data_IF_863074623043
#
_entry.id   IF_863074623043
#
_cell.length_a   1.000
_cell.length_b   1.000
_cell.length_c   1.000
_cell.angle_alpha   90.00
_cell.angle_beta   90.00
_cell.angle_gamma   90.00
#
_symmetry.space_group_name_H-M   'P 1'
#
loop_
_entity.id
_entity.type
_entity.pdbx_description
1 polymer ?
#
# COMPACT_ATOMS: atom_id res chain seq x y z
N UNK A 1 17.76 -13.69 -1.15
CA UNK A 1 16.48 -12.99 -0.01
C UNK A 1 17.20 -13.03 0.96
N UNK A 2 17.67 -11.98 2.19
CA UNK A 2 18.16 -11.90 2.97
C UNK A 2 16.60 -12.66 3.94
N UNK A 3 16.99 -13.33 4.96
CA UNK A 3 16.02 -13.50 6.18
C UNK A 3 16.12 -12.42 7.14
N UNK A 4 15.08 -11.61 6.96
CA UNK A 4 14.25 -10.78 7.47
C UNK A 4 12.70 -11.23 8.14
N UNK A 5 12.53 -11.27 9.41
CA UNK A 5 11.76 -11.43 10.23
C UNK A 5 10.32 -9.92 9.49
N UNK A 6 9.83 -9.95 8.44
CA UNK A 6 8.82 -9.02 8.39
C UNK A 6 7.58 -9.71 8.65
N UNK A 7 7.33 -8.48 10.16
CA UNK A 7 6.52 -8.83 11.19
C UNK A 7 5.03 -7.87 10.72
N UNK A 8 4.00 -8.08 10.17
CA UNK A 8 3.16 -7.73 9.42
C UNK A 8 1.76 -7.81 10.67
N UNK A 9 1.78 -7.07 11.53
CA UNK A 9 0.69 -7.38 12.58
C UNK A 9 -0.67 -7.36 12.27
N UNK A 10 -1.37 -7.92 12.67
CA UNK A 10 -3.12 -7.63 11.79
C UNK A 10 -3.70 -6.45 11.31
N UNK A 11 -4.01 -6.06 10.27
CA UNK A 11 -4.17 -4.96 10.20
C UNK A 11 -5.65 -4.35 10.40
N UNK A 12 -5.62 -3.28 11.52
CA UNK A 12 -7.06 -3.00 11.77
C UNK A 12 -7.39 -1.89 10.16
N UNK A 13 -8.18 -2.42 10.05
CA UNK A 13 -8.82 -1.71 8.48
C UNK A 13 -10.08 -1.43 8.77
N UNK A 14 -9.41 0.03 8.54
CA UNK A 14 -10.32 0.74 8.80
C UNK A 14 -10.97 1.82 7.75
N UNK A 15 -12.27 2.33 7.48
CA UNK A 15 -13.14 2.89 6.33
C UNK A 15 -12.65 4.22 6.30
N UNK A 16 -12.45 5.22 5.44
CA UNK A 16 -12.14 6.76 5.62
C UNK A 16 -12.00 7.03 4.46
N UNK A 17 -12.93 8.53 4.49
CA UNK A 17 -12.80 9.19 3.67
C UNK A 17 -11.93 9.79 2.38
N UNK A 18 -11.44 9.65 1.58
CA UNK A 18 -10.59 10.13 0.40
C UNK A 18 -9.87 11.56 0.85
N UNK A 19 -11.00 12.76 1.13
CA UNK A 19 -10.54 13.79 1.61
C UNK A 19 -9.59 13.85 2.97
N UNK A 20 -9.86 12.62 3.65
CA UNK A 20 -9.15 12.98 4.88
C UNK A 20 -7.43 12.22 4.85
N UNK A 21 -7.14 11.60 3.44
CA UNK A 21 -5.95 11.20 3.33
C UNK A 21 -4.92 12.12 2.98
N UNK A 22 -5.34 12.76 2.54
CA UNK A 22 -4.03 14.27 2.28
C UNK A 22 -3.75 14.82 3.74
N UNK A 23 -4.62 15.12 5.07
CA UNK A 23 -4.21 15.34 6.34
C UNK A 23 -3.82 14.49 6.98
N UNK A 24 -3.84 13.00 6.91
CA UNK A 24 -2.92 11.73 7.61
C UNK A 24 -1.54 12.23 6.83
N UNK A 25 -1.16 12.35 5.67
CA UNK A 25 -0.05 12.63 5.05
C UNK A 25 0.82 14.12 5.24
N UNK A 26 0.04 14.91 6.34
CA UNK A 26 0.51 16.26 6.59
C UNK A 26 0.03 16.97 5.54
N UNK A 27 -0.52 17.13 4.60
CA UNK A 27 -0.88 17.99 3.71
C UNK A 27 -0.90 17.42 2.25
N UNK A 28 -1.21 18.22 0.99
CA UNK A 28 -1.13 17.83 -0.26
C UNK A 28 -0.13 18.17 -1.06
N UNK A 29 0.56 19.26 -0.11
CA UNK A 29 2.18 19.98 -0.67
C UNK A 29 3.42 19.25 -0.11
N UNK A 30 2.75 18.35 0.79
CA UNK A 30 4.34 18.07 0.99
C UNK A 30 4.66 16.69 0.15
N UNK A 31 6.13 16.27 0.06
CA UNK A 31 6.94 15.08 -0.78
C UNK A 31 6.63 13.77 -0.03
N UNK A 32 6.03 12.69 -0.74
CA UNK A 32 5.93 11.76 -0.55
C UNK A 32 6.34 10.53 -1.58
N UNK A 33 6.12 9.42 -0.83
CA UNK A 33 6.25 8.16 -2.33
C UNK A 33 5.55 7.33 -2.17
N UNK A 34 4.46 7.06 -2.94
CA UNK A 34 3.68 5.92 -3.39
C UNK A 34 4.00 4.77 -4.33
N UNK A 35 3.66 3.74 -3.80
CA UNK A 35 3.99 2.39 -4.57
C UNK A 35 2.32 2.35 -4.85
N UNK A 36 2.32 2.40 -6.12
CA UNK A 36 0.81 1.80 -6.79
C UNK A 36 0.74 0.33 -7.56
N UNK A 37 -0.15 -0.75 -6.80
CA UNK A 37 -0.65 -1.58 -7.97
C UNK A 37 -1.58 -2.16 -7.85
N UNK A 38 -1.86 -2.49 -9.43
CA UNK A 38 -3.14 -2.61 -9.88
C UNK A 38 -3.37 -4.03 -9.32
N UNK A 39 -4.57 -4.72 -8.68
CA UNK A 39 -5.24 -5.59 -8.38
C UNK A 39 -5.89 -6.49 -9.74
N UNK A 40 -5.68 -7.68 -10.03
CA UNK A 40 -6.37 -8.45 -11.30
C UNK A 40 -6.53 -10.02 -11.06
N UNK A 41 -7.90 -10.28 -11.93
CA UNK A 41 -7.86 -11.46 -10.93
C UNK A 41 -9.55 -11.47 -11.48
N UNK A 42 -9.80 -12.72 -9.96
CA UNK A 42 -10.92 -12.78 -10.03
C UNK A 42 -12.00 -11.84 -8.74
N UNK A 43 -11.06 -11.19 -8.27
CA UNK A 43 -10.88 -10.01 -7.46
C UNK A 43 -10.21 -8.74 -8.01
N UNK A 44 -10.62 -7.35 -8.80
CA UNK A 44 -10.09 -6.20 -9.31
C UNK A 44 -10.35 -4.94 -8.10
N UNK A 45 -9.04 -4.33 -8.47
CA UNK A 45 -9.39 -2.94 -7.87
C UNK A 45 -7.48 -2.67 -8.13
N UNK A 46 -7.55 -1.54 -6.51
CA UNK A 46 -5.66 -1.47 -6.69
C UNK A 46 -5.60 -1.07 -4.93
N UNK A 47 -4.12 -0.96 -5.14
CA UNK A 47 -3.31 -1.20 -3.83
C UNK A 47 -2.69 0.02 -4.45
N UNK A 48 -2.73 1.09 -2.86
CA UNK A 48 -1.43 2.53 -3.16
C UNK A 48 -0.87 2.13 -1.57
N UNK A 49 0.25 2.24 -1.36
CA UNK A 49 1.08 2.47 -0.09
C UNK A 49 1.74 3.69 0.09
N UNK A 50 1.25 4.80 0.86
CA UNK A 50 2.23 5.76 0.90
C UNK A 50 2.81 6.04 2.07
N UNK A 51 4.23 6.53 1.86
CA UNK A 51 4.93 7.01 2.93
C UNK A 51 5.62 8.35 2.87
N UNK A 52 5.86 9.20 3.82
CA UNK A 52 6.45 10.52 3.63
C UNK A 52 8.06 10.48 3.33
N UNK A 53 8.24 11.46 2.37
CA UNK A 53 9.32 11.18 1.61
C UNK A 53 10.26 10.85 2.80
N UNK A 54 10.68 11.48 3.74
CA UNK A 54 12.00 10.77 4.93
C UNK A 54 11.78 9.64 5.18
N UNK A 55 10.07 9.09 5.76
CA UNK A 55 10.42 7.98 6.10
C UNK A 55 10.70 6.81 5.27
N UNK A 56 10.42 7.30 3.45
CA UNK A 56 11.00 6.75 2.66
C UNK A 56 12.33 6.25 2.37
N UNK A 57 12.77 7.20 2.99
CA UNK A 57 14.26 6.95 2.80
C UNK A 57 15.20 6.22 4.05
N UNK A 58 14.46 6.46 4.90
CA UNK A 58 15.10 5.37 6.50
C UNK A 58 14.05 4.25 6.13
N UNK A 59 13.77 4.16 5.44
CA UNK A 59 12.73 2.75 4.61
C UNK A 59 13.53 1.98 3.58
N UNK A 60 14.06 2.98 2.59
CA UNK A 60 15.65 2.15 1.95
C UNK A 60 16.62 1.90 2.96
N UNK A 61 16.78 2.57 3.94
CA UNK A 61 18.13 2.58 4.74
C UNK A 61 17.74 0.73 5.03
N UNK A 62 16.85 0.91 5.55
CA UNK A 62 16.18 -0.65 6.43
C UNK A 62 16.49 -1.75 5.41
N UNK A 63 15.44 -1.79 4.15
CA UNK A 63 15.52 -2.90 3.34
C UNK A 63 16.58 -3.46 2.39
N UNK A 64 17.80 -2.12 2.41
CA UNK A 64 19.18 -2.32 1.64
C UNK A 64 20.36 -2.35 2.34
N UNK A 65 19.70 -2.55 4.34
CA UNK A 65 20.60 -3.03 4.95
C UNK A 65 22.23 -1.61 5.01
N UNK A 66 21.67 -0.47 5.35
CA UNK A 66 22.63 0.70 5.12
C UNK A 66 22.46 1.02 6.30
N UNK A 67 23.56 1.89 6.92
CA UNK A 67 23.15 2.64 7.87
C UNK A 67 22.38 3.67 8.11
N UNK A 68 21.43 4.49 8.92
CA UNK A 68 20.34 5.43 8.78
C UNK A 68 20.95 6.73 8.24
N UNK A 69 20.30 7.06 7.30
CA UNK A 69 20.81 8.66 6.57
C UNK A 69 21.82 8.50 5.86
N UNK A 70 21.85 7.03 4.97
CA UNK A 70 22.46 6.83 4.04
C UNK A 70 21.93 7.21 2.47
N UNK A 71 20.59 6.77 2.73
CA UNK A 71 19.66 7.03 1.36
C UNK A 71 19.66 8.57 1.66
N UNK A 72 19.85 9.11 0.37
CA UNK A 72 19.58 10.68 0.05
C UNK A 72 18.80 11.09 -0.55
N UNK A 73 18.14 10.37 -1.51
CA UNK A 73 17.54 10.52 -3.20
C UNK A 73 17.10 9.17 -3.73
N UNK A 74 15.86 9.12 -4.51
CA UNK A 74 15.75 7.93 -4.82
C UNK A 74 16.10 7.51 -5.91
N UNK A 75 16.51 6.66 -6.32
CA UNK A 75 17.44 6.30 -7.37
C UNK A 75 17.34 4.94 -7.82
N UNK A 76 17.53 4.48 -9.04
CA UNK A 76 17.27 2.61 -9.60
C UNK A 76 17.07 1.49 -8.13
N UNK A 77 17.93 1.64 -7.19
CA UNK A 77 18.16 1.12 -6.34
C UNK A 77 17.35 1.09 -5.07
N UNK A 78 17.10 2.14 -4.85
CA UNK A 78 15.71 2.55 -4.08
C UNK A 78 14.19 2.50 -4.98
N UNK A 79 14.39 2.90 -5.55
CA UNK A 79 12.87 2.23 -6.00
C UNK A 79 12.29 1.25 -5.96
N UNK A 80 13.64 0.37 -6.92
CA UNK A 80 13.57 -1.17 -6.41
C UNK A 80 13.17 -2.14 -5.26
N UNK A 81 13.88 -1.25 -4.22
CA UNK A 81 13.60 -1.42 -2.98
C UNK A 81 12.23 -1.38 -2.34
N UNK A 82 11.67 -0.03 -2.66
CA UNK A 82 10.24 0.03 -2.21
C UNK A 82 9.23 -0.34 -2.93
N UNK A 83 9.58 -0.98 -4.79
CA UNK A 83 8.50 -1.60 -5.48
C UNK A 83 8.72 -3.13 -4.96
N UNK A 84 9.59 -4.09 -4.46
CA UNK A 84 9.66 -5.15 -3.42
C UNK A 84 8.63 -5.14 -2.59
N UNK A 85 8.98 -4.25 -1.67
CA UNK A 85 8.19 -3.89 -0.33
C UNK A 85 6.74 -3.92 -0.79
N UNK A 86 6.67 -3.12 -2.07
CA UNK A 86 4.73 -3.02 -2.39
C UNK A 86 4.15 -4.60 -2.62
N UNK A 87 5.10 -5.06 -4.25
CA UNK A 87 4.62 -6.27 -4.52
C UNK A 87 4.64 -7.61 -3.33
N UNK A 88 5.80 -7.66 -2.13
CA UNK A 88 5.18 -8.08 -1.18
C UNK A 88 4.09 -8.22 -0.01
N UNK A 89 3.97 -7.00 -0.01
CA UNK A 89 2.69 -6.70 1.09
C UNK A 89 1.62 -6.66 0.56
N UNK A 90 1.53 -6.82 -1.12
CA UNK A 90 0.44 -6.71 -1.80
C UNK A 90 0.11 -7.80 -2.29
N UNK A 91 1.05 -8.78 -1.93
CA UNK A 91 1.06 -10.52 -2.36
C UNK A 91 0.29 -10.92 -1.12
N UNK A 92 0.92 -10.21 -0.07
CA UNK A 92 0.59 -11.00 1.24
C UNK A 92 -1.06 -10.42 2.14
N UNK A 93 -1.19 -9.22 1.32
CA UNK A 93 -2.44 -8.90 1.58
C UNK A 93 -3.94 -9.58 1.26
N UNK A 94 -3.38 -9.90 -0.38
CA UNK A 94 -4.51 -10.88 -1.33
C UNK A 94 -4.61 -12.06 -0.81
N UNK A 95 -3.50 -12.68 -0.42
CA UNK A 95 -3.18 -13.77 0.06
C UNK A 95 -4.10 -14.40 1.07
N UNK A 96 -3.98 -13.45 1.93
CA UNK A 96 -5.19 -13.16 3.16
C UNK A 96 -6.59 -13.05 2.95
N UNK A 97 -6.93 -12.36 1.71
CA UNK A 97 -8.71 -12.33 1.03
C UNK A 97 -9.01 -13.76 0.16
N UNK A 98 -7.70 -14.28 -0.20
CA UNK A 98 -8.34 -15.86 -1.23
C UNK A 98 -8.20 -16.61 0.34
N UNK A 99 -8.01 -16.74 1.42
CA UNK A 99 -7.53 -17.72 2.67
C UNK A 99 -9.56 -18.10 3.11
N UNK A 100 -9.92 -16.10 2.99
CA UNK A 100 -11.15 -16.10 2.99
C UNK A 100 -12.14 -16.60 2.27
N UNK A 101 -11.72 -15.64 1.08
CA UNK A 101 -13.10 -15.99 0.03
C UNK A 101 -12.89 -16.93 -1.24
N UNK A 102 -11.86 -17.37 -1.26
CA UNK A 102 -11.37 -18.81 -2.12
C UNK A 102 -11.49 -18.09 -3.46
N UNK A 103 -10.79 -16.32 -3.63
CA UNK A 103 -11.24 -15.74 -5.15
C UNK A 103 -9.73 -15.43 -5.44
N UNK A 104 -9.05 -15.77 -6.55
CA UNK A 104 -8.05 -15.73 -6.52
C UNK A 104 -7.77 -14.37 -7.62
N UNK A 105 -6.82 -13.31 -6.61
CA UNK A 105 -6.39 -12.67 -7.58
C UNK A 105 -4.38 -12.24 -7.52
N UNK A 106 -4.24 -11.64 -8.01
CA UNK A 106 -2.68 -10.86 -8.02
C UNK A 106 -2.31 -9.83 -8.48
N UNK A 107 -1.22 -9.14 -8.03
CA UNK A 107 -1.00 -7.94 -7.83
C UNK A 107 -0.42 -8.08 -9.44
N UNK A 108 -0.34 -6.39 -10.21
CA UNK A 108 0.51 -6.17 -11.07
C UNK A 108 1.92 -5.67 -10.43
N UNK A 109 3.08 -5.20 -11.38
CA UNK A 109 4.19 -5.38 -11.09
C UNK A 109 4.00 -3.43 -10.86
N UNK A 110 4.92 -3.22 -9.29
CA UNK A 110 4.21 -2.41 -8.76
C UNK A 110 5.14 -0.40 -9.25
N UNK A 111 4.59 0.21 -9.21
CA UNK A 111 4.91 1.65 -9.99
C UNK A 111 5.19 2.43 -8.69
N UNK A 112 6.49 3.14 -8.66
CA UNK A 112 6.75 3.81 -7.54
C UNK A 112 7.17 5.52 -8.13
N UNK A 113 6.09 6.27 -7.28
CA UNK A 113 5.90 7.73 -7.74
C UNK A 113 6.97 8.60 -6.52
N UNK A 114 7.32 9.39 -6.87
CA UNK A 114 8.09 10.49 -5.90
C UNK A 114 7.42 11.92 -6.40
N UNK A 115 6.19 12.09 -5.46
CA UNK A 115 5.49 13.66 -5.67
C UNK A 115 5.34 14.26 -4.37
N UNK A 116 4.37 15.17 -4.71
CA UNK A 116 3.74 15.75 -3.46
C UNK A 116 2.45 14.76 -3.38
N UNK A 117 2.04 14.59 -2.27
CA UNK A 117 0.90 13.94 -1.82
C UNK A 117 -0.50 14.08 -3.03
N UNK A 118 -0.75 15.78 -3.01
CA UNK A 118 -1.69 16.00 -3.92
C UNK A 118 -2.06 14.92 -5.14
N UNK A 119 -0.21 15.03 -5.96
CA UNK A 119 -0.08 14.75 -7.23
C UNK A 119 -0.04 12.67 -6.94
N UNK A 120 0.03 12.12 -6.18
CA UNK A 120 -0.22 10.82 -5.92
C UNK A 120 -1.83 10.62 -5.73
N UNK A 121 -2.65 11.22 -4.74
CA UNK A 121 -4.03 11.17 -5.00
C UNK A 121 -4.54 11.84 -6.17
N UNK A 122 -4.25 12.43 -6.77
CA UNK A 122 -5.31 12.27 -8.33
C UNK A 122 -4.85 11.33 -9.26
N UNK A 123 -3.65 10.32 -9.11
CA UNK A 123 -3.85 9.24 -9.38
C UNK A 123 -4.77 8.58 -8.81
N UNK A 124 -5.04 8.10 -7.75
CA UNK A 124 -5.83 7.07 -7.45
C UNK A 124 -7.35 7.88 -7.76
N UNK A 125 -7.20 9.11 -7.86
CA UNK A 125 -8.66 9.93 -7.95
C UNK A 125 -9.37 9.61 -9.44
N UNK A 126 -8.04 9.96 -10.24
CA UNK A 126 -8.81 9.36 -11.70
C UNK A 126 -9.18 7.86 -11.92
N UNK A 127 -8.29 7.20 -11.18
CA UNK A 127 -8.79 5.36 -11.47
C UNK A 127 -9.98 5.08 -10.68
N UNK A 128 -10.15 5.69 -9.52
CA UNK A 128 -11.42 5.42 -8.67
C UNK A 128 -12.67 5.86 -8.86
N UNK A 129 -12.77 6.24 -10.34
CA UNK A 129 -14.51 6.71 -11.41
C UNK A 129 -15.49 7.70 -10.12
N UNK A 130 -16.36 7.56 -10.20
CA UNK A 130 -18.17 7.59 -9.52
C UNK A 130 -18.09 6.90 -8.08
N UNK A 131 -16.95 5.44 -7.62
CA UNK A 131 -17.53 4.99 -7.06
C UNK A 131 -17.47 4.30 -5.91
N UNK A 132 -17.05 5.79 -4.77
CA UNK A 132 -17.22 5.96 -3.80
C UNK A 132 -16.08 7.35 -3.07
N UNK A 133 -16.63 8.11 -1.71
CA UNK A 133 -15.58 8.78 -1.43
C UNK A 133 -15.26 8.14 -0.36
N UNK A 134 -15.19 7.27 -0.07
CA UNK A 134 -14.40 6.34 1.22
C UNK A 134 -13.42 5.26 0.44
N UNK A 135 -12.58 4.97 1.26
CA UNK A 135 -11.41 3.93 1.08
C UNK A 135 -11.40 2.92 2.20
N UNK A 136 -10.63 1.55 1.56
CA UNK A 136 -10.27 1.00 3.01
C UNK A 136 -8.94 1.13 3.02
N UNK A 137 -8.43 1.82 4.12
CA UNK A 137 -7.06 1.84 4.74
C UNK A 137 -6.26 0.44 5.87
N UNK A 138 -5.48 0.47 5.78
CA UNK A 138 -4.66 -0.90 6.73
C UNK A 138 -3.43 0.10 6.92
N UNK A 139 -2.89 -0.24 8.01
CA UNK A 139 -1.19 -0.22 8.71
C UNK A 139 -0.51 -0.88 8.88
N UNK A 140 0.38 -1.20 7.71
CA UNK A 140 1.66 -1.98 8.14
C UNK A 140 2.73 -1.76 8.47
N UNK A 141 3.25 -2.32 9.95
CA UNK A 141 4.30 -1.75 10.45
C UNK A 141 5.56 -2.64 9.99
N UNK A 142 6.68 -2.15 10.14
CA UNK A 142 7.90 -3.00 8.57
C UNK A 142 8.91 -2.92 9.85
N UNK A 143 9.79 -4.03 10.26
CA UNK A 143 10.40 -3.88 11.69
C UNK A 143 11.76 -4.75 10.73
N UNK A 144 13.06 -4.37 10.98
CA UNK A 144 14.58 -4.78 10.90
C UNK A 144 15.46 -4.74 12.40
N UNK A 145 15.69 -5.93 12.73
CA UNK A 145 16.37 -5.31 14.33
C UNK A 145 15.20 -4.27 15.03
N UNK A 146 15.63 -3.26 15.74
CA UNK A 146 15.78 -2.59 16.23
C UNK A 146 14.79 -0.94 15.42
N UNK A 147 14.78 -1.37 13.90
CA UNK A 147 14.59 -0.07 12.78
C UNK A 147 12.70 -0.52 13.12
N UNK A 148 12.18 0.07 12.84
CA UNK A 148 10.22 0.12 12.66
C UNK A 148 9.72 1.54 11.66
N UNK A 149 9.41 1.20 10.85
CA UNK A 149 8.97 2.21 9.67
C UNK A 149 7.30 1.45 9.84
N UNK A 150 6.13 2.62 9.77
CA UNK A 150 4.95 2.31 9.60
C UNK A 150 4.23 2.69 8.21
N UNK A 151 4.06 2.20 7.29
CA UNK A 151 3.29 2.81 6.53
C UNK A 151 1.66 2.57 6.17
N UNK A 152 1.11 2.79 5.37
CA UNK A 152 -0.12 3.47 5.06
C UNK A 152 -0.43 2.91 3.66
N UNK A 153 -1.07 1.72 3.98
CA UNK A 153 -1.66 0.79 2.54
C UNK A 153 -3.86 0.74 2.57
N UNK A 154 -3.75 1.93 1.09
CA UNK A 154 -5.07 1.60 0.66
C UNK A 154 -5.73 0.92 -0.37
N UNK A 155 -6.74 0.21 0.03
CA UNK A 155 -7.21 -0.18 -1.01
C UNK A 155 -8.28 -0.23 -1.78
N UNK A 156 -8.45 -0.16 -2.99
CA UNK A 156 -9.80 0.27 -3.32
C UNK A 156 -10.45 -1.03 -4.50
N UNK A 157 -11.32 -1.41 -3.96
CA UNK A 157 -12.16 -2.38 -4.60
C UNK A 157 -12.64 -2.09 -6.07
N UNK A 158 -12.33 -2.18 -7.16
CA UNK A 158 -13.87 -1.84 -7.80
C UNK A 158 -14.98 -2.67 -7.55
N UNK A 159 -16.12 -1.83 -7.83
CA UNK A 159 -17.56 -2.45 -7.80
C UNK A 159 -17.84 -3.83 -7.80
N UNK A 160 -17.28 -4.31 -8.77
CA UNK A 160 -17.65 -6.16 -8.63
C UNK A 160 -16.66 -6.88 -8.11
N UNK A 161 -15.79 -6.10 -7.58
CA UNK A 161 -15.00 -6.59 -6.51
C UNK A 161 -15.64 -6.25 -4.74
N UNK A 162 -16.78 -5.59 -4.56
CA UNK A 162 -17.11 -5.32 -3.25
C UNK A 162 -18.45 -6.17 -3.53
N UNK A 163 -19.23 -5.89 -4.61
CA UNK A 163 -20.35 -6.78 -4.54
C UNK A 163 -20.30 -8.43 -4.12
N UNK A 164 -19.02 -8.92 -5.50
CA UNK A 164 -18.25 -10.26 -4.51
C UNK A 164 -18.24 -10.79 -3.11
N UNK A 165 -17.69 -9.69 -2.47
CA UNK A 165 -16.97 -9.82 -0.96
C UNK A 165 -18.53 -9.61 -0.14
N UNK A 166 -19.81 -8.63 -0.27
CA UNK A 166 -20.86 -8.30 0.29
C UNK A 166 -21.21 -9.62 0.44
N UNK A 167 -21.49 -10.42 -0.66
CA UNK A 167 -22.17 -12.02 -0.59
C UNK A 167 -21.48 -13.03 0.16
N UNK A 168 -19.72 -13.09 -0.26
CA UNK A 168 -19.54 -13.79 0.76
C UNK A 168 -19.34 -14.33 2.22
N UNK A 169 -19.72 -12.53 2.74
CA UNK A 169 -20.33 -12.68 4.02
C UNK A 169 -21.44 -13.22 4.72
N UNK A 170 -22.58 -13.11 3.54
CA UNK A 170 -23.95 -13.56 3.54
C UNK A 170 -23.86 -15.02 3.86
N UNK A 171 -22.98 -15.70 3.13
CA UNK A 171 -23.27 -17.17 3.06
C UNK A 171 -22.72 -18.09 4.36
N UNK A 172 -21.65 -17.46 4.87
CA UNK A 172 -21.10 -17.93 6.04
C UNK A 172 -21.91 -17.40 7.45
N UNK A 173 -22.85 -17.04 7.26
CA UNK A 173 -23.98 -16.43 7.97
C UNK A 173 -24.89 -16.98 8.63
#
# INVERSE_FOLDING_TARGET
>A
MIGQELSVHSPDVDVVPLSAIADILGGPENDAVGVYLRVDGELTGQIMMVISYQQALEFCDMVLDQPSGTTQEFGRMERSALSEIGNLTGTFFLNAIYEITRLSSHPSPPAVMVDMVGSILDVVIATMGTISDHILMFKAAFQIGDRKIQADFWIIPDPATLEKLTIAEMTES
#
